data_IF_855129625908
#
_entry.id   IF_855129625908
#
_cell.length_a   1.000
_cell.length_b   1.000
_cell.length_c   1.000
_cell.angle_alpha   90.00
_cell.angle_beta   90.00
_cell.angle_gamma   90.00
#
_symmetry.space_group_name_H-M   'P 1'
#
loop_
_entity.id
_entity.type
_entity.pdbx_description
1 polymer ?
#
# COMPACT_ATOMS: atom_id res chain seq x y z
N UNK A 1 -9.66 1.67 98.39
CA UNK A 1 -9.04 1.28 97.61
C UNK A 1 -9.52 2.06 96.43
N UNK A 2 -9.45 3.06 95.98
CA UNK A 2 -10.82 3.37 95.50
C UNK A 2 -10.64 3.66 93.98
N UNK A 3 -10.83 2.93 92.99
CA UNK A 3 -10.30 2.67 91.48
C UNK A 3 -11.16 3.53 90.27
N UNK A 4 -10.65 5.30 90.35
CA UNK A 4 -10.95 6.03 89.37
C UNK A 4 -11.22 5.14 87.79
N UNK A 5 -12.23 5.37 87.57
CA UNK A 5 -12.86 5.33 85.91
C UNK A 5 -12.85 5.97 84.98
N UNK A 6 -11.80 5.87 84.34
CA UNK A 6 -11.46 6.68 82.92
C UNK A 6 -12.56 7.17 82.18
N UNK A 7 -12.91 8.09 81.50
CA UNK A 7 -14.04 8.86 80.95
C UNK A 7 -13.76 8.47 79.57
N UNK A 8 -14.27 7.50 78.23
CA UNK A 8 -14.37 7.55 77.29
C UNK A 8 -14.27 8.58 76.57
N UNK A 9 -13.18 8.60 75.46
CA UNK A 9 -12.68 9.59 74.65
C UNK A 9 -13.80 9.90 73.43
N UNK A 10 -14.81 10.40 73.42
CA UNK A 10 -15.67 10.71 71.82
C UNK A 10 -14.43 11.49 70.77
N UNK A 11 -14.60 10.42 69.88
CA UNK A 11 -13.66 10.42 68.74
C UNK A 11 -14.96 11.05 67.61
N UNK A 12 -14.99 12.48 67.72
CA UNK A 12 -15.67 12.71 66.61
C UNK A 12 -15.43 12.53 64.69
N UNK A 13 -16.16 11.81 64.43
CA UNK A 13 -15.72 11.49 62.85
C UNK A 13 -15.96 12.65 62.59
N UNK A 14 -15.28 13.26 61.86
CA UNK A 14 -15.47 14.38 60.65
C UNK A 14 -15.75 13.59 59.83
N UNK A 15 -17.12 14.08 58.81
CA UNK A 15 -17.16 13.31 57.23
C UNK A 15 -16.16 14.12 56.50
N UNK A 16 -15.27 13.79 55.99
CA UNK A 16 -13.97 14.49 54.81
C UNK A 16 -15.18 13.47 54.23
N UNK A 17 -15.37 13.65 53.51
CA UNK A 17 -16.18 13.06 51.96
C UNK A 17 -14.83 13.44 50.96
N UNK A 18 -14.48 12.24 50.96
CA UNK A 18 -13.51 12.10 49.53
C UNK A 18 -14.05 12.31 48.23
N UNK A 19 -13.83 13.57 47.84
CA UNK A 19 -14.29 13.75 46.54
C UNK A 19 -13.19 13.46 45.66
N UNK A 20 -13.19 11.62 45.57
CA UNK A 20 -11.63 11.74 44.43
C UNK A 20 -12.32 11.87 43.42
N UNK A 21 -10.77 12.43 42.29
CA UNK A 21 -11.15 12.85 41.39
C UNK A 21 -11.72 11.96 40.32
N UNK A 22 -12.89 12.26 39.44
CA UNK A 22 -13.13 11.48 38.67
C UNK A 22 -12.53 11.95 36.96
N UNK A 23 -11.11 12.87 37.55
CA UNK A 23 -10.16 13.35 36.14
C UNK A 23 -9.34 12.45 36.07
N UNK A 24 -9.47 11.13 36.67
CA UNK A 24 -8.48 10.68 35.85
C UNK A 24 -8.96 9.32 34.41
N UNK A 25 -9.84 9.39 34.32
CA UNK A 25 -9.85 8.43 33.18
C UNK A 25 -10.16 9.08 31.60
N UNK A 26 -10.18 10.45 31.56
CA UNK A 26 -10.07 11.27 30.44
C UNK A 26 -9.08 11.15 29.64
N UNK A 27 -7.37 11.21 29.93
CA UNK A 27 -6.29 11.07 29.40
C UNK A 27 -5.76 10.08 28.81
N UNK A 28 -6.19 8.67 29.05
CA UNK A 28 -6.13 7.52 28.35
C UNK A 28 -6.68 7.27 26.82
N UNK A 29 -7.14 8.24 26.28
CA UNK A 29 -8.32 7.50 24.86
C UNK A 29 -7.43 8.41 23.86
N UNK A 30 -6.33 9.94 23.98
CA UNK A 30 -5.53 10.02 23.02
C UNK A 30 -4.43 9.31 22.44
N UNK A 31 -4.18 8.18 23.23
CA UNK A 31 -2.53 7.77 22.80
C UNK A 31 -2.55 6.22 22.02
N UNK A 32 -4.28 5.87 22.04
CA UNK A 32 -4.04 4.92 21.00
C UNK A 32 -4.37 4.91 19.40
N UNK A 33 -5.12 5.73 19.16
CA UNK A 33 -5.58 6.48 17.86
C UNK A 33 -4.07 6.47 17.07
N UNK A 34 -3.11 6.95 17.51
CA UNK A 34 -1.57 7.42 17.25
C UNK A 34 -0.59 6.12 16.59
N UNK A 35 -1.13 5.10 17.60
CA UNK A 35 -0.39 3.95 17.56
C UNK A 35 -0.91 3.13 16.71
N UNK A 36 -2.23 3.42 16.23
CA UNK A 36 -3.08 2.13 15.35
C UNK A 36 -2.62 2.96 13.93
N UNK A 37 -2.45 4.56 13.85
CA UNK A 37 -2.16 4.99 12.83
C UNK A 37 -0.58 4.77 12.44
N UNK A 38 0.24 4.45 13.07
CA UNK A 38 1.36 4.19 13.07
C UNK A 38 1.95 2.76 12.71
N UNK A 39 1.02 2.18 13.32
CA UNK A 39 0.93 0.66 13.44
C UNK A 39 0.43 0.17 11.46
N UNK A 40 -0.35 0.81 10.71
CA UNK A 40 -1.25 0.98 9.57
C UNK A 40 -0.34 1.18 8.59
N UNK A 41 0.45 2.58 9.26
CA UNK A 41 1.30 3.64 7.91
C UNK A 41 2.35 2.74 7.73
N UNK A 42 2.74 1.25 8.87
CA UNK A 42 4.38 0.33 8.62
C UNK A 42 3.63 -1.25 7.51
N UNK A 43 2.28 -1.21 7.08
CA UNK A 43 1.86 -2.53 6.41
C UNK A 43 2.57 -2.30 5.07
N UNK A 44 3.32 -3.04 4.49
CA UNK A 44 3.92 -3.29 3.28
C UNK A 44 2.63 -3.80 2.70
N UNK A 45 2.21 -3.50 1.31
CA UNK A 45 1.01 -3.09 0.91
C UNK A 45 1.59 -5.04 -0.39
N UNK A 46 0.53 -5.61 -0.74
CA UNK A 46 0.68 -6.80 -1.58
C UNK A 46 1.10 -5.88 -2.97
N UNK A 47 1.77 -7.01 -3.80
CA UNK A 47 2.08 -6.33 -5.16
C UNK A 47 0.83 -5.64 -6.14
N UNK A 48 -0.26 -6.56 -5.94
CA UNK A 48 -1.58 -6.27 -6.51
C UNK A 48 -1.73 -4.51 -5.78
N UNK A 49 -2.22 -4.18 -4.59
CA UNK A 49 -2.52 -3.30 -4.10
C UNK A 49 -1.78 -2.62 -4.32
N UNK A 50 -0.06 -2.12 -4.01
CA UNK A 50 1.02 -0.94 -4.81
C UNK A 50 1.29 -0.81 -6.14
N UNK A 51 0.30 -2.01 -7.44
CA UNK A 51 0.75 -1.76 -8.31
C UNK A 51 -0.70 -2.36 -9.31
N UNK A 52 -1.87 -1.92 -9.52
CA UNK A 52 -3.49 -2.01 -9.70
C UNK A 52 -3.02 -2.20 -11.25
N UNK A 53 -3.39 -3.15 -11.69
CA UNK A 53 -3.66 -4.11 -12.95
C UNK A 53 -4.72 -4.07 -13.77
N UNK A 54 -5.11 -3.35 -14.68
CA UNK A 54 -5.88 -3.42 -15.85
C UNK A 54 -5.63 -3.63 -17.06
N UNK A 55 -6.48 -4.32 -17.60
CA UNK A 55 -6.22 -4.44 -19.46
C UNK A 55 -7.95 -4.21 -20.38
N UNK A 56 -8.16 -4.04 -21.38
CA UNK A 56 -9.20 -3.80 -21.94
C UNK A 56 -8.58 -3.53 -23.86
N UNK A 57 -9.78 -3.92 -24.40
CA UNK A 57 -9.69 -3.27 -25.92
C UNK A 57 -9.99 -2.09 -26.34
N UNK A 58 -9.27 -1.10 -26.56
CA UNK A 58 -9.26 -0.04 -27.60
C UNK A 58 -10.55 -0.01 -28.63
N UNK A 59 -10.17 -0.63 -29.09
CA UNK A 59 -10.29 -0.34 -30.84
C UNK A 59 -10.40 -1.99 -31.01
N UNK A 60 -10.94 -2.47 -32.34
CA UNK A 60 -9.97 -4.13 -32.95
C UNK A 60 -9.07 -4.08 -33.26
N UNK A 61 -7.97 -3.00 -32.78
CA UNK A 61 -6.70 -3.42 -33.79
C UNK A 61 -5.67 -2.91 -32.13
N UNK A 62 -6.56 -2.57 -30.85
CA UNK A 62 -5.50 -1.94 -29.98
C UNK A 62 -5.73 -2.74 -28.57
N UNK A 63 -4.75 -3.23 -28.11
CA UNK A 63 -4.85 -3.42 -26.15
C UNK A 63 -4.47 -2.78 -25.56
N UNK A 64 -4.82 -2.22 -24.67
CA UNK A 64 -4.32 -0.59 -23.56
C UNK A 64 -4.46 -1.99 -22.17
N UNK A 65 -3.10 -1.46 -21.77
CA UNK A 65 -2.38 -2.54 -20.60
C UNK A 65 -2.39 -1.04 -19.82
N UNK A 66 -3.05 -1.05 -18.48
CA UNK A 66 -2.75 0.01 -17.52
C UNK A 66 -2.28 -0.60 -16.05
N UNK A 67 -1.16 0.41 -15.48
CA UNK A 67 -0.71 0.22 -14.33
C UNK A 67 -1.02 1.24 -13.44
N UNK A 68 -1.98 1.24 -12.09
CA UNK A 68 -2.14 2.66 -11.56
C UNK A 68 -0.68 2.42 -10.19
N UNK A 69 -0.25 3.21 -9.81
CA UNK A 69 0.76 3.13 -8.83
C UNK A 69 0.13 4.04 -7.57
N UNK A 70 0.75 3.06 -6.53
CA UNK A 70 -0.05 3.35 -5.22
C UNK A 70 1.11 4.52 -4.87
N UNK A 71 0.44 5.54 -4.46
CA UNK A 71 1.71 6.69 -3.41
C UNK A 71 2.78 6.19 -2.50
N UNK A 72 3.75 6.53 -3.08
CA UNK A 72 5.32 5.77 -2.49
C UNK A 72 5.73 4.68 -3.34
N UNK A 73 5.04 4.32 -4.64
CA UNK A 73 5.39 3.70 -5.04
C UNK A 73 6.25 3.47 -6.51
N UNK A 74 6.69 3.34 -7.01
CA UNK A 74 7.34 2.76 -8.46
C UNK A 74 7.53 1.71 -8.98
N UNK A 75 7.66 2.17 -10.51
CA UNK A 75 7.72 0.77 -11.57
C UNK A 75 9.27 0.94 -12.63
N UNK A 76 10.00 -0.15 -12.14
CA UNK A 76 11.58 0.30 -13.09
C UNK A 76 11.05 0.55 -14.11
N UNK A 77 11.37 1.53 -15.16
CA UNK A 77 11.05 1.28 -16.84
C UNK A 77 11.57 0.06 -17.60
N UNK A 78 13.18 -0.20 -17.21
CA UNK A 78 13.83 -1.15 -18.03
C UNK A 78 13.43 -2.44 -17.34
N UNK A 79 12.19 -2.60 -16.46
CA UNK A 79 11.99 -4.41 -15.73
C UNK A 79 10.58 -4.57 -16.48
N UNK A 80 9.97 -3.91 -17.27
CA UNK A 80 9.01 -4.03 -18.17
C UNK A 80 9.47 -5.28 -19.13
N UNK A 81 8.65 -6.67 -19.12
CA UNK A 81 8.58 -7.39 -20.62
C UNK A 81 6.84 -7.77 -20.45
N UNK A 82 6.92 -7.89 -22.33
CA UNK A 82 5.55 -8.20 -22.29
C UNK A 82 6.10 -9.59 -23.89
N UNK A 83 5.00 -10.33 -23.29
CA UNK A 83 5.34 -11.49 -24.07
C UNK A 83 3.59 -11.86 -25.04
N UNK A 84 3.82 -12.02 -26.28
CA UNK A 84 2.30 -12.26 -27.08
C UNK A 84 2.69 -13.88 -27.55
N UNK A 85 1.71 -14.73 -27.10
CA UNK A 85 1.69 -15.71 -27.31
C UNK A 85 3.26 -17.09 -27.42
N UNK A 86 3.82 -16.04 -25.72
CA UNK A 86 5.36 -16.17 -25.31
C UNK A 86 6.21 -15.90 -26.06
N UNK A 87 5.94 -15.23 -27.10
CA UNK A 87 7.14 -14.31 -27.53
C UNK A 87 7.39 -12.74 -27.28
N UNK A 88 8.31 -12.58 -26.73
CA UNK A 88 9.13 -11.20 -26.38
C UNK A 88 8.68 -10.05 -27.32
N UNK A 89 7.53 -9.40 -26.87
CA UNK A 89 7.19 -7.78 -27.63
C UNK A 89 8.72 -7.53 -28.03
N UNK A 90 9.15 -7.03 -28.66
CA UNK A 90 9.96 -5.72 -28.93
C UNK A 90 9.83 -4.49 -29.12
N UNK A 91 10.36 -3.19 -28.64
CA UNK A 91 9.93 -2.01 -28.89
C UNK A 91 8.64 -2.00 -28.46
N UNK A 92 8.42 -2.10 -27.15
CA UNK A 92 6.81 -1.77 -26.44
C UNK A 92 7.08 -0.31 -26.36
N UNK A 93 5.60 -0.37 -26.60
CA UNK A 93 5.38 1.43 -26.88
C UNK A 93 5.07 1.53 -25.12
N UNK A 94 5.87 1.77 -24.48
CA UNK A 94 5.24 2.09 -22.44
C UNK A 94 5.04 3.59 -22.80
N UNK A 95 4.29 4.61 -22.30
CA UNK A 95 3.66 5.75 -21.75
C UNK A 95 3.61 6.10 -20.75
N UNK A 96 3.93 7.23 -20.05
CA UNK A 96 4.06 7.49 -18.86
C UNK A 96 5.41 8.50 -18.58
N UNK A 97 5.30 9.08 -17.37
CA UNK A 97 6.42 10.44 -16.77
C UNK A 97 7.88 9.61 -16.51
N UNK A 98 8.70 9.08 -16.85
CA UNK A 98 9.93 8.56 -16.37
C UNK A 98 10.75 9.48 -15.58
N UNK A 99 11.15 8.94 -14.22
CA UNK A 99 11.72 9.97 -13.38
C UNK A 99 12.52 9.37 -12.88
N UNK A 100 14.36 9.76 -13.35
CA UNK A 100 15.25 9.19 -12.71
C UNK A 100 15.70 9.32 -11.26
N UNK A 101 16.11 8.50 -11.17
CA UNK A 101 16.45 8.28 -9.38
C UNK A 101 17.58 7.26 -9.38
N UNK A 102 18.30 7.42 -8.26
CA UNK A 102 19.95 6.72 -7.31
C UNK A 102 19.07 5.92 -6.48
N UNK A 103 18.57 4.83 -7.00
CA UNK A 103 17.88 3.46 -6.31
C UNK A 103 18.93 2.63 -5.72
N UNK A 104 18.92 2.05 -4.82
CA UNK A 104 20.04 1.13 -3.67
C UNK A 104 20.38 -0.11 -4.08
N UNK A 105 19.47 -0.52 -4.90
CA UNK A 105 19.82 -1.68 -5.60
C UNK A 105 20.10 -1.99 -6.90
N UNK A 106 19.93 -0.75 -8.02
CA UNK A 106 19.94 -0.67 -9.12
C UNK A 106 21.17 0.35 -9.68
N UNK A 107 21.32 1.28 -8.46
CA UNK A 107 21.44 2.40 -8.84
C UNK A 107 21.02 4.07 -9.94
N UNK A 108 21.52 4.57 -10.67
CA UNK A 108 20.90 5.18 -11.63
C UNK A 108 19.87 4.65 -12.30
N UNK A 109 18.58 4.47 -12.18
CA UNK A 109 17.25 4.01 -13.29
C UNK A 109 16.42 5.25 -13.59
N UNK A 110 15.67 4.76 -14.55
CA UNK A 110 14.33 5.40 -15.14
C UNK A 110 13.09 4.64 -14.30
N UNK A 111 12.20 5.66 -13.25
CA UNK A 111 11.28 4.59 -13.22
C UNK A 111 9.79 5.55 -13.05
N UNK A 112 9.04 4.80 -12.94
CA UNK A 112 7.40 5.66 -13.56
C UNK A 112 6.63 5.64 -11.83
N UNK A 113 6.44 6.54 -11.92
CA UNK A 113 5.07 6.70 -10.31
C UNK A 113 3.25 7.37 -11.23
N UNK A 114 2.52 7.11 -10.21
CA UNK A 114 1.00 7.82 -10.83
C UNK A 114 0.67 6.42 -11.38
N UNK A 115 1.06 6.37 -12.85
CA UNK A 115 0.20 5.49 -13.63
C UNK A 115 0.93 5.34 -14.98
N UNK A 116 1.37 4.33 -15.53
CA UNK A 116 1.62 4.01 -16.59
C UNK A 116 0.94 3.33 -17.73
N UNK A 117 0.77 2.99 -19.16
CA UNK A 117 -0.08 2.46 -19.95
C UNK A 117 1.14 1.73 -20.75
N UNK A 118 0.73 1.07 -21.89
CA UNK A 118 0.96 0.00 -22.91
C UNK A 118 0.42 -0.29 -23.97
N UNK A 119 0.38 0.27 -25.19
CA UNK A 119 -0.12 -0.42 -26.45
C UNK A 119 0.26 -1.42 -27.07
N UNK A 120 -0.68 -2.58 -26.91
CA UNK A 120 -0.47 -3.29 -27.70
C UNK A 120 -1.42 -4.26 -29.07
N UNK A 121 -0.26 -3.73 -30.00
CA UNK A 121 -1.27 -4.17 -31.40
C UNK A 121 -1.73 -5.29 -31.33
N UNK A 122 -3.35 -5.76 -31.77
CA UNK A 122 -4.20 -7.20 -31.46
C UNK A 122 -4.06 -7.54 -33.14
N UNK A 123 -3.24 -8.14 -32.98
CA UNK A 123 -3.64 -9.12 -34.43
C UNK A 123 -4.04 -10.43 -34.15
N UNK A 124 -4.96 -10.91 -35.16
CA UNK A 124 -5.82 -12.07 -35.25
C UNK A 124 -5.91 -13.50 -34.48
N UNK A 125 -4.15 -13.29 -34.78
CA UNK A 125 -3.42 -14.91 -33.80
C UNK A 125 -3.16 -14.34 -32.40
N UNK A 126 -3.33 -12.89 -31.76
CA UNK A 126 -2.86 -13.03 -30.53
C UNK A 126 -4.16 -13.52 -29.78
N UNK A 127 -3.81 -14.83 -29.11
CA UNK A 127 -4.23 -15.35 -28.12
C UNK A 127 -4.55 -15.19 -26.71
N UNK A 128 -3.26 -15.01 -26.53
CA UNK A 128 -2.77 -14.35 -25.12
C UNK A 128 -1.57 -13.62 -25.08
N UNK A 129 -1.81 -12.52 -23.53
CA UNK A 129 -0.50 -11.80 -23.44
C UNK A 129 -0.07 -12.37 -22.31
N UNK A 130 1.45 -11.71 -21.96
CA UNK A 130 2.22 -12.23 -20.20
C UNK A 130 2.77 -10.62 -19.93
N UNK A 131 2.64 -9.88 -19.38
CA UNK A 131 3.66 -8.96 -18.61
C UNK A 131 4.00 -9.21 -17.64
N UNK A 132 5.66 -8.86 -17.34
CA UNK A 132 6.15 -8.93 -16.42
C UNK A 132 6.79 -7.17 -16.00
N UNK A 133 6.84 -7.17 -15.01
CA UNK A 133 7.05 -5.78 -14.29
C UNK A 133 7.33 -6.05 -12.57
N UNK A 134 8.52 -5.21 -12.26
CA UNK A 134 9.16 -4.95 -11.40
C UNK A 134 9.00 -3.78 -10.47
N UNK A 135 8.65 -3.26 -9.25
CA UNK A 135 8.71 -1.87 -8.88
C UNK A 135 9.03 -1.93 -7.42
N UNK A 136 9.18 -0.97 -6.70
CA UNK A 136 9.74 -1.34 -4.88
C UNK A 136 8.71 0.09 -4.32
N UNK A 137 8.92 0.09 -3.25
CA UNK A 137 7.76 1.40 -2.08
C UNK A 137 9.06 2.14 -1.76
N UNK A 138 9.31 3.40 -1.41
CA UNK A 138 10.10 4.05 -1.60
C UNK A 138 10.76 4.19 0.25
N UNK A 139 10.20 3.49 0.97
CA UNK A 139 10.62 3.02 2.08
C UNK A 139 11.99 1.92 2.04
N UNK A 140 11.49 1.25 1.10
CA UNK A 140 12.92 0.86 0.30
C UNK A 140 12.58 -1.28 0.58
N UNK A 141 11.23 -1.51 0.68
CA UNK A 141 10.76 -2.60 0.25
C UNK A 141 10.59 -3.12 -1.65
N UNK A 142 11.29 -3.54 -1.87
CA UNK A 142 11.05 -4.10 -3.00
C UNK A 142 10.59 -5.42 -3.67
N UNK A 143 9.80 -5.34 -4.38
CA UNK A 143 8.48 -6.65 -5.04
C UNK A 143 9.45 -7.04 -5.80
N UNK A 144 9.06 -8.78 -5.53
CA UNK A 144 9.81 -9.63 -6.57
C UNK A 144 8.91 -9.22 -8.15
N UNK A 145 9.80 -9.64 -9.07
CA UNK A 145 8.80 -9.40 -10.57
C UNK A 145 7.70 -9.90 -10.42
N UNK A 146 6.56 -9.02 -10.88
CA UNK A 146 5.10 -9.48 -10.82
C UNK A 146 4.71 -10.17 -12.23
N UNK A 147 4.01 -11.02 -12.64
CA UNK A 147 3.65 -11.40 -13.80
C UNK A 147 2.04 -11.67 -13.71
N UNK A 148 1.54 -11.05 -14.85
CA UNK A 148 0.13 -10.98 -15.20
C UNK A 148 -0.27 -11.50 -16.52
N UNK A 149 -1.04 -13.01 -16.48
CA UNK A 149 -1.50 -13.21 -17.55
C UNK A 149 -2.91 -13.12 -18.06
N UNK A 150 -3.11 -12.35 -19.60
CA UNK A 150 -4.41 -11.91 -19.81
C UNK A 150 -4.45 -13.06 -21.17
N UNK A 151 -5.81 -13.22 -21.07
CA UNK A 151 -6.78 -13.47 -22.42
C UNK A 151 -7.27 -12.80 -23.37
N UNK A 152 -7.00 -12.91 -24.55
CA UNK A 152 -7.63 -11.87 -25.22
C UNK A 152 -8.95 -11.64 -25.31
N UNK A 153 -9.64 -13.23 -25.69
CA UNK A 153 -10.87 -13.26 -25.72
C UNK A 153 -11.62 -12.89 -24.52
N UNK A 154 -11.41 -12.67 -23.08
CA UNK A 154 -11.52 -12.83 -21.96
C UNK A 154 -11.46 -11.01 -22.09
N UNK A 155 -11.30 -10.36 -22.91
CA UNK A 155 -11.14 -8.96 -22.58
C UNK A 155 -12.32 -7.94 -23.15
N UNK A 156 -12.83 -7.50 -22.13
CA UNK A 156 -13.77 -6.09 -22.42
C UNK A 156 -13.34 -5.22 -23.51
N UNK A 157 -14.62 -4.61 -24.03
CA UNK A 157 -14.44 -3.40 -25.09
C UNK A 157 -14.89 -2.42 -24.58
N UNK A 158 -14.09 -1.00 -24.52
CA UNK A 158 -14.78 0.12 -23.74
C UNK A 158 -14.81 1.17 -25.24
#
# INVERSE_FOLDING_TARGET
>A
MIIKVKKPIKITLKKYFVIVPVFVFASYSLTAESFLEKITNNKVLSGDEAFTFSSHIKDDESIILTWTIKENCFLYKDKFKTYSNNDLVENQKIEGEAIRINDIYFGNVNVFYNKVKQTIDKTKDLESLKVVYQGCNEKGFCYPPISKEIQVDNLENF
#
